data_IF_187439539988
#
_entry.id   IF_187439539988
#
_cell.length_a   1.000
_cell.length_b   1.000
_cell.length_c   1.000
_cell.angle_alpha   90.00
_cell.angle_beta   90.00
_cell.angle_gamma   90.00
#
_symmetry.space_group_name_H-M   'P 1'
#
loop_
_entity.id
_entity.type
_entity.pdbx_description
1 polymer ?
#
# COMPACT_ATOMS: atom_id res chain seq x y z
N UNK A 1 0.73 3.76 -22.32
CA UNK A 1 1.27 3.51 -21.13
C UNK A 1 1.29 2.42 -20.39
N UNK A 2 2.47 1.75 -20.40
CA UNK A 2 1.90 0.21 -19.46
C UNK A 2 1.82 0.40 -17.76
N UNK A 3 0.61 -0.06 -17.45
CA UNK A 3 0.62 -0.12 -16.13
C UNK A 3 1.64 -1.88 -15.68
N UNK A 4 2.80 -1.06 -14.84
CA UNK A 4 3.22 -2.05 -14.34
C UNK A 4 2.30 -2.86 -13.16
N UNK A 5 1.96 -3.89 -13.17
CA UNK A 5 1.11 -4.05 -12.19
C UNK A 5 1.99 -4.52 -10.64
N UNK A 6 1.12 -4.21 -10.05
CA UNK A 6 1.87 -4.81 -8.59
C UNK A 6 2.15 -6.00 -8.11
N UNK A 7 1.70 -7.17 -9.19
CA UNK A 7 2.06 -8.49 -9.19
C UNK A 7 2.91 -9.00 -10.39
N UNK A 8 4.29 -8.02 -10.75
CA UNK A 8 5.06 -8.07 -11.37
C UNK A 8 6.30 -8.11 -10.27
N UNK A 9 6.24 -7.91 -9.51
CA UNK A 9 7.16 -7.84 -8.55
C UNK A 9 8.17 -6.66 -8.46
N UNK A 10 8.37 -6.12 -9.90
CA UNK A 10 8.80 -4.80 -10.05
C UNK A 10 8.92 -3.63 -9.09
N UNK A 11 9.40 -3.10 -8.71
CA UNK A 11 9.86 -1.78 -7.68
C UNK A 11 8.68 -0.83 -8.28
N UNK A 12 8.05 -0.33 -7.72
CA UNK A 12 6.80 0.75 -7.93
C UNK A 12 7.53 2.48 -7.72
N UNK A 13 7.35 3.35 -8.58
CA UNK A 13 8.06 4.62 -7.97
C UNK A 13 6.58 5.39 -8.12
N UNK A 14 6.45 6.49 -7.30
CA UNK A 14 5.84 7.12 -7.18
C UNK A 14 6.13 8.72 -6.53
N UNK A 15 5.79 8.93 -7.33
CA UNK A 15 6.74 10.68 -7.40
C UNK A 15 6.23 11.45 -6.00
N UNK A 16 5.15 10.82 -5.91
CA UNK A 16 4.08 11.86 -4.76
C UNK A 16 4.63 10.94 -3.40
N UNK A 17 5.42 10.33 -3.04
CA UNK A 17 6.10 9.39 -2.02
C UNK A 17 7.47 9.78 -1.83
N UNK A 18 7.97 10.04 -0.61
CA UNK A 18 9.43 9.64 -0.29
C UNK A 18 9.74 7.82 -0.51
N UNK A 19 10.80 7.93 -1.08
CA UNK A 19 11.42 6.26 -1.29
C UNK A 19 10.52 6.09 -2.46
N UNK A 20 10.59 4.56 -2.64
CA UNK A 20 10.42 3.62 -3.39
C UNK A 20 9.50 2.56 -2.82
N UNK A 21 8.13 1.43 -3.41
CA UNK A 21 7.66 0.27 -3.14
C UNK A 21 8.56 -0.93 -3.86
N UNK A 22 8.54 -2.08 -3.19
CA UNK A 22 8.99 -3.17 -3.86
C UNK A 22 7.84 -4.07 -3.32
N UNK A 23 6.86 -4.65 -4.39
CA UNK A 23 6.12 -5.21 -3.94
C UNK A 23 6.52 -6.71 -3.50
N UNK A 24 5.85 -7.61 -2.35
CA UNK A 24 6.13 -8.34 -1.87
C UNK A 24 5.24 -9.89 -2.09
N UNK A 25 3.79 -9.46 -1.90
CA UNK A 25 2.68 -10.27 -2.62
C UNK A 25 1.53 -9.98 -3.13
N UNK A 26 0.53 -10.18 -3.58
CA UNK A 26 -0.74 -9.71 -3.56
C UNK A 26 -1.86 -11.14 -3.17
N UNK A 27 -2.73 -10.18 -2.91
CA UNK A 27 -4.01 -10.94 -2.16
C UNK A 27 -5.47 -10.70 -3.77
N UNK A 28 -5.35 -11.53 -4.10
CA UNK A 28 -6.69 -11.55 -4.81
C UNK A 28 -7.83 -10.94 -4.39
N UNK A 29 -8.96 -10.18 -4.64
CA UNK A 29 -10.43 -10.39 -4.34
C UNK A 29 -10.76 -11.78 -4.51
N UNK A 30 -11.88 -12.28 -3.65
CA UNK A 30 -12.36 -13.60 -3.16
C UNK A 30 -11.57 -14.61 -2.71
N UNK A 31 -10.54 -14.70 -3.08
CA UNK A 31 -9.37 -15.50 -2.47
C UNK A 31 -9.64 -15.99 -0.89
N UNK A 32 -9.76 -17.08 -0.41
CA UNK A 32 -9.83 -17.63 0.66
C UNK A 32 -8.69 -16.98 1.54
N UNK A 33 -8.92 -16.09 2.83
CA UNK A 33 -7.97 -16.23 3.42
C UNK A 33 -7.51 -17.22 4.42
N UNK A 34 -8.35 -17.63 5.08
CA UNK A 34 -8.29 -18.92 6.55
C UNK A 34 -9.59 -20.37 5.76
N UNK A 35 -9.79 -21.12 6.55
CA UNK A 35 -10.43 -22.23 6.94
C UNK A 35 -12.05 -21.45 6.87
N UNK A 36 -12.29 -20.64 7.39
CA UNK A 36 -13.39 -20.28 7.30
C UNK A 36 -14.06 -19.47 6.14
N UNK A 37 -13.79 -19.47 5.12
CA UNK A 37 -14.31 -19.04 3.51
C UNK A 37 -14.24 -18.11 4.11
N UNK A 38 -13.50 -16.90 4.73
CA UNK A 38 -14.28 -14.89 4.40
C UNK A 38 -13.06 -14.87 3.27
N UNK A 39 -13.27 -13.92 2.72
CA UNK A 39 -12.85 -13.47 1.70
C UNK A 39 -12.48 -11.79 1.48
N UNK A 40 -11.05 -11.13 0.75
CA UNK A 40 -11.16 -10.27 0.53
C UNK A 40 -12.07 -9.74 -0.60
N UNK A 41 -12.48 -8.52 -0.13
CA UNK A 41 -13.51 -7.65 -1.11
C UNK A 41 -12.40 -6.95 -1.98
N UNK A 42 -11.48 -6.36 -1.88
CA UNK A 42 -10.71 -5.93 -2.70
C UNK A 42 -9.26 -6.62 -2.92
N UNK A 43 -8.58 -6.70 -3.88
CA UNK A 43 -7.02 -7.15 -3.80
C UNK A 43 -6.37 -6.74 -3.07
N UNK A 44 -5.67 -6.87 -2.51
CA UNK A 44 -4.32 -6.00 -1.56
C UNK A 44 -3.04 -6.65 -1.84
N UNK A 45 -2.29 -5.56 -2.18
CA UNK A 45 -0.58 -6.01 -2.59
C UNK A 45 0.08 -5.40 -0.87
N UNK A 46 0.99 -6.24 -0.45
CA UNK A 46 1.85 -6.20 0.21
C UNK A 46 3.38 -5.89 -0.26
N UNK A 47 3.40 -4.49 0.20
CA UNK A 47 4.66 -3.86 -0.45
C UNK A 47 5.82 -3.17 1.07
N UNK A 48 7.35 -3.80 0.71
CA UNK A 48 8.01 -2.58 1.36
C UNK A 48 8.09 -1.62 0.84
N UNK A 49 7.89 -0.13 1.71
CA UNK A 49 8.29 0.95 1.28
C UNK A 49 10.05 1.20 1.59
N UNK A 50 10.75 1.46 0.96
CA UNK A 50 12.39 1.51 1.32
C UNK A 50 12.39 3.26 1.20
N UNK A 51 12.69 3.94 2.29
CA UNK A 51 13.09 4.91 2.84
C UNK A 51 14.63 5.11 2.16
N UNK A 52 14.42 6.72 2.07
CA UNK A 52 16.09 7.09 1.73
C UNK A 52 17.04 6.83 3.25
N UNK A 53 18.49 6.46 2.75
CA UNK A 53 19.59 6.45 3.94
C UNK A 53 19.58 6.91 5.06
N UNK A 54 18.62 8.27 4.90
CA UNK A 54 18.63 9.09 6.41
C UNK A 54 17.84 8.89 7.07
N UNK A 55 16.79 7.85 6.71
CA UNK A 55 15.39 7.74 7.52
C UNK A 55 15.66 6.43 8.68
N UNK A 56 14.60 6.41 9.38
CA UNK A 56 15.11 5.09 10.51
C UNK A 56 13.53 4.94 10.97
N UNK A 57 12.80 3.96 10.91
CA UNK A 57 13.58 2.63 10.17
C UNK A 57 13.56 2.96 8.76
N UNK A 58 14.21 2.64 7.78
CA UNK A 58 14.26 3.16 6.66
C UNK A 58 13.45 1.53 5.69
N UNK A 59 12.42 0.85 6.42
CA UNK A 59 11.82 -0.11 5.64
C UNK A 59 10.60 -0.22 6.35
N UNK A 60 9.50 0.07 5.58
CA UNK A 60 8.44 0.24 6.26
C UNK A 60 7.48 -0.69 5.42
N UNK A 61 6.17 -1.67 5.81
CA UNK A 61 5.28 -2.11 5.44
C UNK A 61 4.14 -1.32 4.58
N UNK A 62 3.91 -1.85 3.96
CA UNK A 62 2.53 -0.70 2.96
C UNK A 62 1.64 -1.93 2.86
N UNK A 63 0.14 -1.95 2.70
CA UNK A 63 -0.33 -2.56 1.81
C UNK A 63 -1.21 -1.89 0.90
N UNK A 64 -1.54 -2.03 -0.55
CA UNK A 64 -1.61 -1.07 -1.88
C UNK A 64 -3.18 -1.53 -2.18
N UNK A 65 -3.71 -1.35 -2.91
CA UNK A 65 -5.08 -1.98 -3.60
C UNK A 65 -4.52 -2.00 -5.06
N UNK A 66 -4.79 -2.93 -5.48
CA UNK A 66 -4.59 -3.39 -6.99
C UNK A 66 -5.40 -2.37 -8.06
N UNK A 67 -4.99 -2.33 -9.41
CA UNK A 67 -5.70 -1.84 -10.13
C UNK A 67 -7.21 -1.76 -10.48
N UNK A 68 -7.75 -3.24 -9.64
CA UNK A 68 -9.32 -3.99 -10.22
C UNK A 68 -9.82 -3.32 -9.09
N UNK A 69 -10.15 -1.75 -8.84
CA UNK A 69 -10.67 -0.87 -8.02
C UNK A 69 -12.38 -1.22 -7.77
N UNK A 70 -12.65 -2.71 -8.30
CA UNK A 70 -14.68 -2.45 -8.17
C UNK A 70 -14.92 -3.29 -7.19
N UNK A 71 -15.59 -3.66 -5.99
CA UNK A 71 -15.88 -4.27 -5.21
C UNK A 71 -17.38 -4.54 -5.08
N UNK A 72 -18.07 -5.41 -4.61
CA UNK A 72 -19.34 -5.41 -4.28
C UNK A 72 -20.28 -5.90 -5.37
N UNK A 73 -19.25 -6.47 -6.46
CA UNK A 73 -20.15 -6.21 -8.03
C UNK A 73 -20.44 -5.25 -9.17
N UNK A 74 -20.10 -4.18 -8.03
CA UNK A 74 -19.32 -2.57 -9.23
C UNK A 74 -20.45 -1.56 -8.49
N UNK A 75 -20.82 -2.19 -7.08
CA UNK A 75 -22.02 -0.89 -6.73
C UNK A 75 -20.81 -0.15 -5.51
N UNK A 76 -19.37 -0.75 -5.13
CA UNK A 76 -18.31 -0.25 -4.39
C UNK A 76 -17.33 -0.29 -5.02
N UNK A 77 -16.10 1.09 -4.89
CA UNK A 77 -14.96 1.20 -5.06
C UNK A 77 -13.83 0.90 -4.16
N UNK A 78 -12.89 0.24 -4.23
CA UNK A 78 -11.62 -0.23 -3.43
C UNK A 78 -10.68 0.94 -3.49
N UNK A 79 -10.44 1.35 -2.26
CA UNK A 79 -9.68 2.56 -1.93
C UNK A 79 -8.72 2.21 -1.06
N UNK A 80 -7.51 3.02 -0.91
CA UNK A 80 -6.32 2.62 -0.59
C UNK A 80 -6.96 3.61 0.71
N UNK A 81 -6.56 3.15 2.34
CA UNK A 81 -6.46 4.12 3.66
C UNK A 81 -5.14 4.07 4.04
N UNK A 82 -4.71 5.56 3.85
CA UNK A 82 -3.25 5.76 4.39
C UNK A 82 -3.26 5.81 5.96
N UNK A 83 -2.38 5.74 6.67
CA UNK A 83 -2.04 6.16 8.34
C UNK A 83 -0.98 6.78 8.03
N UNK A 84 -1.09 7.28 8.94
CA UNK A 84 0.29 8.67 8.96
C UNK A 84 1.30 7.65 10.11
N UNK A 85 2.46 7.88 10.05
CA UNK A 85 3.50 6.88 10.63
C UNK A 85 4.95 7.90 10.78
N UNK A 86 5.16 7.89 12.50
CA UNK A 86 6.54 8.69 12.79
C UNK A 86 7.52 7.63 12.34
N UNK A 87 8.67 8.34 11.91
CA UNK A 87 9.80 7.87 11.22
C UNK A 87 10.82 9.30 11.75
N UNK A 88 12.22 8.54 12.21
CA UNK A 88 13.59 9.43 12.38
C UNK A 88 13.76 9.84 10.97
N UNK A 89 14.77 11.16 11.05
CA UNK A 89 15.35 11.54 9.51
C UNK A 89 16.32 12.03 10.35
N UNK A 90 17.45 11.92 9.46
CA UNK A 90 18.74 12.77 9.56
C UNK A 90 19.44 13.49 8.47
N UNK A 91 19.17 14.74 8.50
CA UNK A 91 19.94 15.85 7.36
C UNK A 91 21.42 16.43 7.75
N UNK A 92 21.59 16.63 8.79
CA UNK A 92 22.53 17.34 9.49
C UNK A 92 23.08 16.96 10.57
N UNK A 93 23.00 15.17 10.98
CA UNK A 93 23.80 14.86 11.98
C UNK A 93 22.39 14.71 12.76
N UNK A 94 21.81 15.42 12.91
CA UNK A 94 20.50 15.33 14.07
C UNK A 94 19.35 15.05 13.44
N UNK A 95 18.87 13.37 14.74
CA UNK A 95 17.53 12.83 14.33
C UNK A 95 16.62 13.67 14.70
N UNK A 96 15.47 14.21 13.56
CA UNK A 96 14.13 14.78 13.75
C UNK A 96 12.92 13.78 13.11
N UNK A 97 11.86 13.75 14.44
CA UNK A 97 10.59 12.94 13.94
C UNK A 97 10.05 13.74 13.01
N UNK A 98 9.30 13.29 11.88
CA UNK A 98 9.03 13.56 10.73
C UNK A 98 7.75 12.38 10.66
N UNK A 99 6.65 12.84 10.04
CA UNK A 99 5.56 11.62 9.91
C UNK A 99 5.58 11.36 8.10
N UNK A 100 5.06 10.27 7.85
CA UNK A 100 5.07 9.88 6.80
C UNK A 100 3.72 9.10 6.71
N UNK A 101 2.75 9.30 5.36
CA UNK A 101 1.53 8.62 5.06
C UNK A 101 2.04 7.77 4.35
N UNK A 102 1.50 6.38 5.02
CA UNK A 102 1.66 5.05 4.35
C UNK A 102 0.56 4.24 3.79
N UNK A 103 0.33 3.56 3.12
CA UNK A 103 -0.81 2.87 2.83
C UNK A 103 -0.91 1.80 3.54
N UNK A 104 -1.92 1.55 3.81
CA UNK A 104 -2.10 0.92 5.49
C UNK A 104 -3.25 -0.44 5.12
N UNK A 105 -4.44 -0.35 4.67
CA UNK A 105 -4.99 -1.46 3.78
C UNK A 105 -6.09 -1.01 2.82
N UNK A 106 -6.81 -1.48 2.49
CA UNK A 106 -7.98 -1.38 1.28
C UNK A 106 -9.09 -1.57 1.86
N UNK A 107 -9.95 -0.14 1.95
CA UNK A 107 -11.31 -0.48 2.20
C UNK A 107 -12.15 -0.47 0.76
N UNK A 108 -13.27 -1.23 1.01
CA UNK A 108 -14.57 -1.05 -0.36
C UNK A 108 -15.93 -0.18 0.05
N UNK A 109 -15.55 0.87 -0.47
CA UNK A 109 -16.75 1.90 -0.59
C UNK A 109 -17.57 2.19 -0.99
N UNK A 110 -18.99 1.89 -0.54
CA UNK A 110 -20.47 1.87 -1.54
C UNK A 110 -20.45 3.28 -2.43
N UNK A 111 -20.58 3.27 -3.40
CA UNK A 111 -20.59 4.38 -4.14
C UNK A 111 -22.02 5.29 -4.42
N UNK A 112 -21.48 6.23 -3.24
CA UNK A 112 -22.72 7.18 -2.76
C UNK A 112 -22.69 8.15 -3.80
N UNK A 113 -23.83 8.66 -4.46
CA UNK A 113 -24.05 9.95 -5.19
C UNK A 113 -24.98 10.87 -4.62
#
# INVERSE_FOLDING_TARGET
MMATTLDDGAPVTDNSIVGYRVPVECYKKGMPKDASGRVSLCTVCWTWRVLPDNYVPRYMNEALCDEDTSCLSGYATCTVVPREHKVMKNDSGVLTEVSISAANYCECKPIVS
#
